data_IF_906696175362
#
_entry.id   IF_906696175362
#
_cell.length_a   1.000
_cell.length_b   1.000
_cell.length_c   1.000
_cell.angle_alpha   90.00
_cell.angle_beta   90.00
_cell.angle_gamma   90.00
#
_symmetry.space_group_name_H-M   'P 1'
#
loop_
_entity.id
_entity.type
_entity.pdbx_description
1 polymer ?
#
# COMPACT_ATOMS: atom_id res chain seq x y z
N UNK A 1 -21.01 72.06 13.35
CA UNK A 1 -22.50 71.29 13.78
C UNK A 1 -22.93 71.25 12.73
N UNK A 2 -22.93 69.64 12.11
CA UNK A 2 -23.10 68.52 12.45
C UNK A 2 -22.04 67.69 12.12
N UNK A 3 -21.53 66.39 12.77
CA UNK A 3 -21.45 65.31 11.96
C UNK A 3 -22.32 63.81 12.52
N UNK A 4 -22.29 63.29 11.29
CA UNK A 4 -23.17 61.88 11.37
C UNK A 4 -22.26 61.20 10.81
N UNK A 5 -22.59 59.11 10.76
CA UNK A 5 -21.97 58.60 9.93
C UNK A 5 -20.93 57.81 10.33
N UNK A 6 -20.35 56.81 11.00
CA UNK A 6 -20.94 55.25 10.69
C UNK A 6 -20.66 54.74 11.62
N UNK A 7 -20.96 53.33 12.67
CA UNK A 7 -20.91 52.11 13.34
C UNK A 7 -19.96 51.61 12.31
N UNK A 8 -19.00 50.32 12.70
CA UNK A 8 -18.78 49.76 12.24
C UNK A 8 -17.84 48.20 13.36
N UNK A 9 -18.69 47.78 13.99
CA UNK A 9 -17.72 46.45 14.99
C UNK A 9 -17.08 45.54 14.33
N UNK A 10 -15.72 45.71 14.71
CA UNK A 10 -14.79 44.53 14.39
C UNK A 10 -15.18 42.98 15.08
N UNK A 11 -15.35 42.32 14.89
CA UNK A 11 -15.35 41.10 15.37
C UNK A 11 -14.69 40.48 15.15
N UNK A 12 -13.92 39.79 15.82
CA UNK A 12 -12.44 39.00 15.74
C UNK A 12 -13.07 37.48 15.27
N UNK A 13 -12.71 37.43 13.75
CA UNK A 13 -12.68 36.73 13.30
C UNK A 13 -11.73 35.32 13.80
N UNK A 14 -12.84 34.23 14.71
CA UNK A 14 -12.17 33.04 15.26
C UNK A 14 -11.52 32.59 14.25
N UNK A 15 -10.10 32.33 13.40
CA UNK A 15 -9.67 31.70 13.26
C UNK A 15 -9.57 29.89 13.67
N UNK A 16 -10.47 29.00 13.53
CA UNK A 16 -10.50 27.74 14.08
C UNK A 16 -9.28 27.03 13.27
N UNK A 17 -8.36 26.97 13.96
CA UNK A 17 -7.27 25.63 13.59
C UNK A 17 -8.01 24.50 13.29
N UNK A 18 -8.17 24.60 12.14
CA UNK A 18 -9.02 22.89 11.52
C UNK A 18 -7.14 22.14 12.07
N UNK A 19 -7.48 21.72 13.37
CA UNK A 19 -6.31 20.74 13.92
C UNK A 19 -6.39 19.42 12.83
N UNK A 20 -5.97 19.31 11.88
CA UNK A 20 -5.59 18.10 10.66
C UNK A 20 -5.78 16.80 12.14
N UNK A 21 -6.75 16.16 12.64
CA UNK A 21 -6.56 15.10 13.34
C UNK A 21 -6.23 13.92 12.32
N UNK A 22 -4.88 13.59 11.99
CA UNK A 22 -4.10 12.59 11.39
C UNK A 22 -4.35 11.48 12.12
N UNK A 23 -5.41 10.81 11.47
CA UNK A 23 -6.00 9.57 11.99
C UNK A 23 -4.81 8.31 11.56
N UNK A 24 -4.06 8.20 12.53
CA UNK A 24 -3.22 7.05 12.34
C UNK A 24 -3.62 5.68 11.89
N UNK A 25 -4.21 5.26 10.84
CA UNK A 25 -4.77 4.16 9.81
C UNK A 25 -3.47 2.97 10.43
N UNK A 26 -1.91 2.95 10.35
CA UNK A 26 -0.77 2.14 11.01
C UNK A 26 0.21 2.05 9.55
N UNK A 27 0.17 0.70 9.45
CA UNK A 27 0.82 0.10 8.29
C UNK A 27 0.61 -1.30 7.99
N UNK A 28 1.45 -1.67 6.76
CA UNK A 28 1.72 -3.00 6.81
C UNK A 28 3.03 -3.42 6.69
N UNK A 29 3.65 -4.52 7.35
CA UNK A 29 4.66 -5.01 7.26
C UNK A 29 4.43 -5.81 5.92
N UNK A 30 5.17 -5.53 4.83
CA UNK A 30 5.35 -6.78 3.42
C UNK A 30 6.05 -7.83 3.55
N UNK A 31 6.35 -8.87 2.95
CA UNK A 31 7.10 -9.22 2.76
C UNK A 31 7.15 -9.60 0.93
N UNK A 32 7.69 -10.30 0.46
CA UNK A 32 7.59 -10.70 -1.25
C UNK A 32 8.48 -11.75 -1.10
N UNK A 33 7.95 -12.99 -1.75
CA UNK A 33 9.23 -13.94 -2.43
C UNK A 33 8.73 -13.84 -3.91
N UNK A 34 9.64 -13.93 -4.82
CA UNK A 34 9.13 -14.22 -6.13
C UNK A 34 10.27 -15.26 -6.76
N UNK A 35 9.77 -16.15 -7.57
CA UNK A 35 10.39 -17.41 -8.39
C UNK A 35 9.84 -17.58 -9.65
N UNK A 36 11.02 -17.07 -10.73
CA UNK A 36 10.89 -17.36 -11.96
C UNK A 36 11.79 -18.79 -12.77
N UNK A 37 11.01 -19.75 -14.02
CA UNK A 37 11.95 -19.79 -14.33
C UNK A 37 12.83 -19.22 -15.43
N UNK A 38 13.50 -19.83 -16.03
CA UNK A 38 14.57 -18.70 -17.27
C UNK A 38 13.22 -18.65 -18.04
N UNK A 39 12.53 -18.97 -18.70
CA UNK A 39 11.33 -19.49 -19.43
C UNK A 39 9.86 -20.10 -18.60
N UNK A 40 10.00 -19.82 -17.94
CA UNK A 40 8.41 -20.93 -17.30
C UNK A 40 7.68 -19.92 -16.70
N UNK A 41 6.79 -20.18 -15.76
CA UNK A 41 5.81 -19.49 -14.64
C UNK A 41 6.96 -18.18 -13.83
N UNK A 42 5.67 -17.28 -13.77
CA UNK A 42 6.73 -16.00 -12.49
C UNK A 42 5.67 -16.38 -11.37
N UNK A 43 6.16 -16.61 -10.55
CA UNK A 43 5.35 -16.64 -9.45
C UNK A 43 5.96 -15.38 -8.35
N UNK A 44 5.18 -14.77 -7.48
CA UNK A 44 5.29 -13.80 -6.72
C UNK A 44 4.49 -14.67 -5.48
N UNK A 45 5.04 -14.52 -4.21
CA UNK A 45 4.15 -14.91 -2.95
C UNK A 45 4.27 -13.82 -2.44
N UNK A 46 2.98 -12.68 -1.60
CA UNK A 46 2.92 -11.68 -0.54
C UNK A 46 2.60 -12.28 0.87
N UNK A 47 3.10 -12.09 1.70
CA UNK A 47 3.02 -11.50 3.18
C UNK A 47 3.04 -10.56 3.94
N UNK A 48 1.25 -10.13 4.25
CA UNK A 48 1.42 -8.91 4.47
C UNK A 48 0.44 -8.84 6.43
N UNK A 49 1.41 -8.28 6.65
CA UNK A 49 1.06 -7.75 8.42
C UNK A 49 0.62 -6.74 8.81
N UNK A 50 -0.65 -6.41 8.87
CA UNK A 50 -0.94 -4.95 9.51
C UNK A 50 -0.95 -4.77 10.88
N UNK A 51 -0.13 -3.30 11.39
CA UNK A 51 -0.14 -3.28 13.03
C UNK A 51 -0.91 -3.35 13.63
N UNK A 52 -2.38 -3.13 12.89
CA UNK A 52 -3.73 -2.81 13.76
C UNK A 52 -4.18 -4.42 14.16
N UNK A 53 -3.22 -5.61 13.39
CA UNK A 53 -4.29 -6.65 13.79
C UNK A 53 -2.40 -7.84 14.14
N UNK A 54 -2.00 -7.63 14.91
CA UNK A 54 -0.57 -8.09 15.13
C UNK A 54 -0.98 -9.13 14.68
N UNK A 55 0.03 -10.62 14.36
CA UNK A 55 0.04 -11.81 14.31
C UNK A 55 -1.06 -13.07 13.24
N UNK A 56 -1.81 -11.48 12.43
CA UNK A 56 -2.73 -12.03 11.42
C UNK A 56 -1.91 -11.73 10.05
N UNK A 57 -1.53 -12.64 9.75
CA UNK A 57 -0.29 -12.57 7.81
C UNK A 57 -1.84 -13.00 6.90
N UNK A 58 -2.02 -11.69 6.33
CA UNK A 58 -2.57 -12.08 5.18
C UNK A 58 -2.09 -12.70 3.69
N UNK A 59 -1.94 -13.41 3.00
CA UNK A 59 -1.32 -13.68 2.21
C UNK A 59 -2.01 -13.83 0.82
N UNK A 60 -1.24 -13.94 -0.43
CA UNK A 60 -2.04 -13.56 -1.85
C UNK A 60 -0.80 -14.04 -2.42
N UNK A 61 -0.94 -14.78 -3.62
CA UNK A 61 -0.21 -15.31 -5.03
C UNK A 61 -0.54 -14.64 -6.28
N UNK A 62 0.29 -14.01 -6.89
CA UNK A 62 -0.04 -14.35 -8.31
C UNK A 62 1.03 -15.19 -9.27
N UNK A 63 0.44 -15.70 -10.37
CA UNK A 63 1.29 -16.70 -11.14
C UNK A 63 0.75 -15.94 -12.60
N UNK A 64 2.33 -15.67 -13.25
CA UNK A 64 2.32 -15.20 -14.50
C UNK A 64 2.77 -16.35 -15.67
N UNK A 65 1.63 -16.60 -16.39
CA UNK A 65 2.13 -18.00 -17.44
C UNK A 65 2.78 -16.79 -18.40
N UNK A 66 3.67 -17.24 -19.16
CA UNK A 66 4.91 -17.16 -20.33
C UNK A 66 3.50 -17.16 -21.54
N UNK A 67 3.01 -18.18 -21.68
CA UNK A 67 2.58 -18.89 -22.72
C UNK A 67 1.19 -18.53 -23.57
N UNK A 68 0.76 -17.89 -22.29
CA UNK A 68 -1.03 -17.50 -22.23
C UNK A 68 -1.03 -15.97 -22.22
N UNK A 69 0.11 -14.90 -22.09
CA UNK A 69 0.58 -13.64 -20.89
C UNK A 69 -0.37 -13.52 -20.03
N UNK A 70 -0.95 -14.14 -19.48
CA UNK A 70 -2.51 -14.35 -18.27
C UNK A 70 -1.42 -14.23 -16.82
N UNK A 71 -2.03 -13.35 -15.78
CA UNK A 71 -1.21 -13.43 -14.53
C UNK A 71 -3.12 -13.66 -13.72
N UNK A 72 -2.55 -15.26 -13.17
CA UNK A 72 -3.59 -15.38 -11.94
C UNK A 72 -3.74 -14.80 -10.22
N UNK A 73 -4.74 -14.56 -10.22
CA UNK A 73 -4.58 -13.73 -8.60
C UNK A 73 -5.35 -14.45 -7.58
N UNK A 74 -4.60 -14.85 -6.74
CA UNK A 74 -5.53 -14.78 -5.75
C UNK A 74 -5.00 -14.98 -4.15
N UNK A 75 -6.07 -14.56 -3.19
CA UNK A 75 -5.72 -13.86 -1.68
C UNK A 75 -6.82 -14.57 -0.99
N UNK A 76 -5.99 -14.95 0.09
CA UNK A 76 -6.44 -15.79 1.72
C UNK A 76 -7.65 -15.06 1.88
N UNK A 77 -7.55 -13.68 1.93
CA UNK A 77 -8.43 -12.44 2.18
C UNK A 77 -8.86 -11.82 1.03
N UNK A 78 -10.34 -11.93 0.49
CA UNK A 78 -11.07 -11.49 -0.03
C UNK A 78 -10.83 -10.11 -0.38
N UNK A 79 -10.53 -9.11 0.64
CA UNK A 79 -10.21 -8.14 0.61
C UNK A 79 -8.88 -7.53 0.11
N UNK A 80 -7.72 -8.59 0.22
CA UNK A 80 -6.69 -8.36 -0.16
C UNK A 80 -6.80 -7.81 -1.97
N UNK A 81 -5.74 -6.72 -1.56
CA UNK A 81 -5.68 -6.52 -3.47
C UNK A 81 -3.94 -6.03 -3.49
N UNK A 82 -3.59 -6.18 -4.06
CA UNK A 82 -2.19 -5.77 -4.25
C UNK A 82 -1.50 -5.61 -5.81
N UNK A 83 -0.17 -4.75 -5.79
CA UNK A 83 0.07 -4.60 -7.26
C UNK A 83 1.84 -4.21 -7.49
N UNK A 84 2.42 -4.96 -7.88
CA UNK A 84 4.21 -4.41 -7.73
C UNK A 84 4.76 -3.87 -9.26
N UNK A 85 5.00 -2.59 -9.07
CA UNK A 85 5.11 -2.07 -10.68
C UNK A 85 6.42 -2.10 -10.45
N UNK A 86 7.55 -2.64 -11.57
CA UNK A 86 8.60 -2.71 -11.29
C UNK A 86 9.40 -1.74 -12.92
N UNK A 87 10.07 -0.73 -12.43
CA UNK A 87 10.47 0.12 -13.48
C UNK A 87 11.99 0.26 -13.28
N UNK A 88 12.74 0.15 -14.01
CA UNK A 88 13.93 0.76 -13.99
C UNK A 88 14.89 0.26 -13.10
N UNK A 89 14.39 -1.07 -12.14
CA UNK A 89 15.67 -1.69 -10.73
C UNK A 89 14.44 -0.87 -9.60
N UNK A 90 13.45 -0.04 -10.07
CA UNK A 90 12.95 0.45 -8.63
C UNK A 90 11.85 -0.33 -8.54
N UNK A 91 11.25 -0.78 -7.57
CA UNK A 91 9.97 -1.81 -7.61
C UNK A 91 8.89 -0.89 -6.36
N UNK A 92 8.20 -0.69 -6.52
CA UNK A 92 6.87 0.00 -6.16
C UNK A 92 6.08 -1.10 -5.85
N UNK A 93 5.33 -0.84 -4.51
CA UNK A 93 4.07 -1.96 -4.07
C UNK A 93 3.15 -0.97 -4.16
N UNK A 94 1.82 -1.41 -4.47
CA UNK A 94 0.98 -0.52 -4.01
C UNK A 94 -0.06 -1.97 -3.42
N UNK A 95 -0.73 -1.61 -1.67
CA UNK A 95 -1.52 -2.54 -1.72
C UNK A 95 -2.75 -2.09 -0.93
N UNK A 96 -4.00 -2.91 -1.24
CA UNK A 96 -5.14 -2.68 -0.61
C UNK A 96 -5.56 -3.48 0.37
N UNK A 97 -6.49 -3.53 1.70
CA UNK A 97 -7.20 -4.45 2.01
C UNK A 97 -8.15 -3.55 3.32
N UNK A 98 -9.14 -4.28 3.31
CA UNK A 98 -10.25 -3.61 4.43
C UNK A 98 -9.85 -4.58 6.06
N UNK A 99 -9.28 -3.47 6.48
CA UNK A 99 -8.67 -3.69 7.99
C UNK A 99 -10.15 -3.33 9.00
N UNK A 100 -10.45 -4.70 10.14
CA UNK A 100 -11.18 -3.87 11.24
C UNK A 100 -12.45 -3.43 10.27
N UNK A 101 -13.00 -4.06 9.13
CA UNK A 101 -13.82 -3.23 8.56
C UNK A 101 -14.05 -1.66 7.87
N UNK A 102 -12.65 -1.39 8.08
CA UNK A 102 -11.72 0.30 6.90
C UNK A 102 -11.36 -0.14 6.29
N UNK A 103 -11.93 0.50 4.73
CA UNK A 103 -11.16 0.07 3.63
C UNK A 103 -9.15 1.15 3.72
N UNK A 104 -8.58 0.42 3.54
CA UNK A 104 -7.18 1.05 3.43
C UNK A 104 -6.76 0.41 2.06
N UNK A 105 -5.80 1.76 1.93
CA UNK A 105 -4.61 1.32 0.89
C UNK A 105 -2.98 1.79 1.15
N UNK A 106 -2.29 1.73 0.74
CA UNK A 106 -0.66 2.21 0.81
C UNK A 106 -0.12 1.87 -0.69
N UNK A 107 0.66 2.85 -0.82
CA UNK A 107 2.26 2.58 -1.48
C UNK A 107 3.29 2.76 -1.12
N UNK A 108 4.59 2.45 -1.80
CA UNK A 108 5.98 2.49 -1.17
C UNK A 108 6.66 1.62 -2.41
N UNK A 109 8.19 1.91 -1.96
CA UNK A 109 9.44 1.12 -2.26
C UNK A 109 9.15 -0.05 -2.25
N UNK A 110 9.50 -0.78 -2.51
CA UNK A 110 10.62 -2.68 -1.73
C UNK A 110 11.31 -2.87 -2.19
N UNK A 111 12.61 -2.86 -1.25
CA UNK A 111 14.06 -3.29 -1.46
C UNK A 111 13.92 -4.68 -1.87
N UNK A 112 14.17 -5.29 -3.09
CA UNK A 112 14.45 -6.12 -3.85
C UNK A 112 15.56 -6.86 -3.82
N UNK A 113 15.93 -7.91 -3.28
CA UNK A 113 17.25 -8.80 -3.67
C UNK A 113 16.93 -9.54 -4.49
N UNK A 114 17.61 -9.85 -5.73
CA UNK A 114 17.15 -10.86 -6.76
C UNK A 114 18.84 -11.79 -7.08
N UNK A 115 18.13 -12.81 -7.09
CA UNK A 115 19.76 -14.30 -7.15
C UNK A 115 19.42 -15.53 -8.01
N UNK A 116 20.29 -15.62 -8.84
CA UNK A 116 19.48 -16.88 -9.65
C UNK A 116 19.30 -18.43 -9.36
N UNK A 117 19.57 -18.70 -7.65
CA UNK A 117 19.15 -19.48 -7.04
C UNK A 117 17.63 -20.25 -7.20
N UNK A 118 16.78 -19.60 -7.55
CA UNK A 118 15.51 -20.11 -7.90
C UNK A 118 15.01 -20.40 -8.88
N UNK A 119 15.29 -21.54 -9.36
CA UNK A 119 14.76 -21.99 -10.50
C UNK A 119 15.14 -21.05 -12.26
N UNK A 120 16.03 -20.13 -11.89
CA UNK A 120 16.60 -19.20 -12.94
C UNK A 120 16.97 -17.90 -12.08
N UNK A 121 15.92 -17.79 -11.90
CA UNK A 121 15.74 -15.91 -11.07
C UNK A 121 14.41 -16.04 -10.24
N UNK A 122 15.20 -15.48 -9.08
CA UNK A 122 14.60 -15.66 -7.45
C UNK A 122 14.74 -14.25 -7.25
N UNK A 123 13.57 -13.77 -6.39
CA UNK A 123 13.79 -12.36 -5.85
C UNK A 123 12.67 -12.30 -4.29
N UNK A 124 13.35 -11.59 -3.25
CA UNK A 124 12.84 -11.64 -1.80
C UNK A 124 12.89 -10.24 -1.31
N UNK A 125 12.19 -9.51 -1.04
CA UNK A 125 11.85 -8.01 -0.28
C UNK A 125 11.36 -8.21 0.49
N UNK A 126 11.04 -6.90 0.92
CA UNK A 126 10.78 -6.82 2.13
C UNK A 126 10.61 -5.26 2.39
N UNK A 127 9.28 -4.51 2.88
CA UNK A 127 8.65 -3.18 3.46
C UNK A 127 7.75 -2.87 4.51
N UNK A 128 7.93 -1.59 5.04
CA UNK A 128 6.80 -1.11 5.54
C UNK A 128 6.48 -0.37 4.64
N UNK A 129 5.08 -0.09 4.70
CA UNK A 129 3.75 0.54 3.92
C UNK A 129 2.67 1.20 4.97
N UNK A 130 3.16 2.50 4.82
CA UNK A 130 1.88 3.35 5.96
C UNK A 130 0.60 2.95 4.97
N UNK A 131 -0.12 2.84 6.25
CA UNK A 131 -1.74 2.67 5.50
C UNK A 131 -2.77 4.00 5.49
N UNK A 132 -3.55 4.32 4.53
CA UNK A 132 -4.25 5.48 4.24
C UNK A 132 -5.87 4.91 4.31
N UNK A 133 -6.50 5.47 4.61
CA UNK A 133 -7.97 5.94 3.88
C UNK A 133 -8.18 5.95 2.31
N UNK A 134 -9.06 4.48 2.03
CA UNK A 134 -9.15 4.54 0.67
C UNK A 134 -10.52 5.18 0.58
N UNK A 135 -10.24 6.11 -0.32
CA UNK A 135 -11.62 7.24 -0.41
C UNK A 135 -11.57 7.02 -1.76
#
# INVERSE_FOLDING_TARGET
MVSFKSLLLLVPVITQLVVATSCDYGSWYIEINLAAGAQGNRRGDLYAEHSKTPGVISHSVWIYDPQTELTTYTAEDPTLNNTLISVLGLQNFEIEQTVLGTPLKGSGLIDMYFSPAANGRGGKGNTTIISELNN
#
